data_IF_969691249825
#
_entry.id   IF_969691249825
#
_cell.length_a   1.000
_cell.length_b   1.000
_cell.length_c   1.000
_cell.angle_alpha   90.00
_cell.angle_beta   90.00
_cell.angle_gamma   90.00
#
_symmetry.space_group_name_H-M   'P 1'
#
loop_
_entity.id
_entity.type
_entity.pdbx_description
1 polymer ?
#
# COMPACT_ATOMS: atom_id res chain seq x y z
N UNK A 1 -16.83 18.41 6.66
CA UNK A 1 -17.55 16.97 6.93
C UNK A 1 -19.05 17.13 7.41
N UNK A 2 -20.41 17.05 6.88
CA UNK A 2 -21.24 16.62 7.83
C UNK A 2 -21.35 16.28 9.12
N UNK A 3 -21.86 15.96 10.29
CA UNK A 3 -21.57 15.63 11.14
C UNK A 3 -22.59 14.98 11.02
N UNK A 4 -22.85 13.33 11.57
CA UNK A 4 -24.11 12.25 11.68
C UNK A 4 -24.40 12.01 13.05
N UNK A 5 -25.47 12.76 13.91
CA UNK A 5 -25.78 12.22 15.19
C UNK A 5 -26.89 11.39 15.14
N UNK A 6 -26.69 10.83 15.82
CA UNK A 6 -28.08 10.10 16.27
C UNK A 6 -28.11 10.47 17.63
N UNK A 7 -29.28 10.46 17.70
CA UNK A 7 -30.16 10.66 19.00
C UNK A 7 -30.77 9.81 19.40
N UNK A 8 -31.01 9.34 21.26
CA UNK A 8 -31.31 8.18 22.02
C UNK A 8 -30.70 7.22 21.47
N UNK A 9 -29.10 7.22 21.59
CA UNK A 9 -28.47 5.52 20.95
C UNK A 9 -28.59 5.07 22.26
N UNK A 10 -29.01 3.61 22.34
CA UNK A 10 -29.05 2.75 23.61
C UNK A 10 -28.04 2.20 24.25
N UNK A 11 -27.68 3.05 25.56
CA UNK A 11 -26.29 2.17 26.28
C UNK A 11 -25.57 1.01 25.97
N UNK A 12 -26.07 -0.13 25.72
CA UNK A 12 -25.98 -1.24 25.90
C UNK A 12 -25.49 -1.24 24.56
N UNK A 13 -26.02 -1.03 23.70
CA UNK A 13 -25.20 -0.69 22.32
C UNK A 13 -24.28 0.12 21.86
N UNK A 14 -23.92 1.28 22.63
CA UNK A 14 -23.09 1.85 22.55
C UNK A 14 -21.68 1.32 23.12
N UNK A 15 -22.19 0.76 24.78
CA UNK A 15 -20.97 -0.45 25.30
C UNK A 15 -20.22 -1.16 24.13
N UNK A 16 -21.28 -2.03 23.45
CA UNK A 16 -21.20 -3.22 22.79
C UNK A 16 -20.32 -2.96 21.54
N UNK A 17 -20.73 -1.32 20.41
CA UNK A 17 -19.72 -0.91 19.35
C UNK A 17 -18.52 -0.64 20.27
N UNK A 18 -18.52 0.25 21.25
CA UNK A 18 -17.21 0.31 22.05
C UNK A 18 -16.00 -0.57 22.51
N UNK A 19 -16.52 -1.73 22.70
CA UNK A 19 -15.98 -3.08 23.27
C UNK A 19 -15.37 -3.88 21.82
N UNK A 20 -16.57 -3.35 20.71
CA UNK A 20 -15.94 -3.90 18.98
C UNK A 20 -14.88 -2.84 18.53
N UNK A 21 -15.41 -1.75 18.57
CA UNK A 21 -14.09 -1.08 18.00
C UNK A 21 -12.31 -0.75 18.63
N UNK A 22 -12.33 -1.61 20.25
CA UNK A 22 -11.19 -1.64 20.51
C UNK A 22 -10.53 -2.73 20.51
N UNK A 23 -11.32 -3.77 20.10
CA UNK A 23 -10.93 -5.06 19.32
C UNK A 23 -10.16 -4.67 18.18
N UNK A 24 -10.90 -3.99 17.50
CA UNK A 24 -10.41 -3.71 15.81
C UNK A 24 -9.44 -2.75 16.08
N UNK A 25 -8.64 -2.24 17.08
CA UNK A 25 -8.12 -1.46 17.16
C UNK A 25 -8.68 0.08 16.52
N UNK A 26 -9.72 0.32 16.22
CA UNK A 26 -10.32 1.71 15.48
C UNK A 26 -10.88 2.49 16.78
N UNK A 27 -11.33 3.87 16.52
CA UNK A 27 -12.15 5.11 17.16
C UNK A 27 -13.64 4.35 17.00
N UNK A 28 -14.62 4.76 17.77
CA UNK A 28 -15.90 4.05 17.86
C UNK A 28 -16.58 5.04 16.26
N UNK A 29 -16.04 6.28 16.66
CA UNK A 29 -16.61 6.93 14.56
C UNK A 29 -16.02 6.13 13.75
N UNK A 30 -14.81 5.80 13.61
CA UNK A 30 -14.62 4.95 11.97
C UNK A 30 -15.40 3.23 12.29
N UNK A 31 -15.40 2.87 13.81
CA UNK A 31 -16.06 1.79 13.77
C UNK A 31 -17.54 1.77 13.10
N UNK A 32 -18.26 2.87 13.76
CA UNK A 32 -19.31 3.32 13.15
C UNK A 32 -19.32 3.47 11.77
N UNK A 33 -18.89 3.97 10.69
CA UNK A 33 -18.27 4.23 9.32
C UNK A 33 -18.47 2.72 8.56
N UNK A 34 -17.45 2.06 8.59
CA UNK A 34 -17.30 0.86 8.96
C UNK A 34 -18.82 0.13 8.49
N UNK A 35 -19.12 -0.18 9.70
CA UNK A 35 -20.70 -0.74 9.67
C UNK A 35 -21.57 -0.34 8.82
N UNK A 36 -21.70 1.16 9.29
CA UNK A 36 -22.47 1.82 8.01
C UNK A 36 -21.90 1.06 6.54
N UNK A 37 -20.87 1.81 6.18
CA UNK A 37 -20.60 0.86 4.98
C UNK A 37 -20.62 -0.56 4.84
N UNK A 38 -20.56 -1.41 5.68
CA UNK A 38 -21.23 -2.53 5.21
C UNK A 38 -22.26 -2.96 5.07
N UNK A 39 -23.23 -2.41 5.64
CA UNK A 39 -24.58 -2.72 5.58
C UNK A 39 -24.94 -1.99 4.49
N UNK A 40 -25.25 -0.85 4.20
CA UNK A 40 -25.26 -0.01 2.88
C UNK A 40 -25.06 -1.09 1.20
N UNK A 41 -23.74 -1.90 1.67
CA UNK A 41 -22.94 -3.27 0.65
C UNK A 41 -23.79 -4.28 0.70
N UNK A 42 -24.27 -4.27 1.54
CA UNK A 42 -24.80 -5.94 2.10
C UNK A 42 -26.45 -5.84 1.25
N UNK A 43 -27.11 -4.66 0.97
CA UNK A 43 -28.04 -4.46 0.22
C UNK A 43 -28.36 -4.74 -0.84
N UNK A 44 -26.74 -5.07 -1.79
CA UNK A 44 -26.88 -5.18 -3.37
C UNK A 44 -27.20 -6.39 -3.65
N UNK A 45 -26.41 -7.55 -2.47
CA UNK A 45 -26.53 -9.22 -3.54
C UNK A 45 -26.46 -9.84 -1.98
N UNK A 46 -26.57 -9.75 -0.77
CA UNK A 46 -27.09 -10.35 0.57
C UNK A 46 -26.25 -11.45 0.74
N UNK A 47 -25.06 -11.61 0.50
CA UNK A 47 -23.59 -12.22 1.17
C UNK A 47 -22.67 -11.59 1.97
N UNK A 48 -22.05 -12.41 2.92
CA UNK A 48 -21.64 -12.28 3.68
C UNK A 48 -19.75 -12.31 3.42
N UNK A 49 -19.27 -11.14 3.16
CA UNK A 49 -18.24 -10.85 2.56
C UNK A 49 -17.02 -10.97 4.08
N UNK A 50 -16.57 -12.29 3.95
CA UNK A 50 -15.28 -12.69 3.72
C UNK A 50 -14.31 -12.18 2.94
N UNK A 51 -14.56 -10.60 3.05
CA UNK A 51 -13.46 -9.84 1.71
C UNK A 51 -12.22 -9.77 2.54
N UNK A 52 -11.50 -10.43 2.10
CA UNK A 52 -10.16 -10.15 1.69
C UNK A 52 -9.94 -8.44 1.50
N UNK A 53 -9.37 -7.37 1.90
CA UNK A 53 -9.07 -6.06 1.49
C UNK A 53 -8.35 -6.48 0.25
N UNK A 54 -8.19 -6.17 -0.49
CA UNK A 54 -8.09 -6.33 -2.15
C UNK A 54 -7.83 -4.83 -2.45
N UNK A 55 -6.56 -4.35 -2.32
CA UNK A 55 -5.46 -2.72 -2.33
C UNK A 55 -6.53 -2.07 -3.75
N UNK A 56 -7.58 -1.70 -3.83
CA UNK A 56 -8.12 -0.94 -5.35
C UNK A 56 -6.81 -0.48 -5.85
N UNK A 57 -6.01 -1.50 -6.41
CA UNK A 57 -5.19 -0.66 -7.61
C UNK A 57 -5.81 -0.62 -8.98
N UNK A 58 -5.90 0.60 -9.66
CA UNK A 58 -6.12 0.87 -10.58
C UNK A 58 -5.09 0.10 -11.98
N UNK A 59 -5.82 -0.87 -12.18
CA UNK A 59 -5.04 -1.63 -13.45
C UNK A 59 -5.62 -0.77 -14.28
N UNK A 60 -5.19 -0.33 -14.92
CA UNK A 60 -4.91 0.91 -16.67
C UNK A 60 -4.78 -0.40 -17.58
N UNK A 61 -4.13 -1.64 -17.29
CA UNK A 61 -4.34 -2.80 -17.89
C UNK A 61 -4.89 -3.24 -19.05
N UNK A 62 -4.81 -3.85 -20.25
CA UNK A 62 -5.91 -5.15 -20.18
C UNK A 62 -5.61 -6.27 -19.90
N UNK A 63 -6.42 -7.35 -19.68
CA UNK A 63 -6.38 -8.57 -19.39
C UNK A 63 -5.09 -9.26 -20.31
N UNK A 64 -4.57 -8.95 -21.35
CA UNK A 64 -3.59 -9.47 -22.11
C UNK A 64 -2.10 -8.85 -21.68
N UNK A 65 -2.43 -7.55 -21.18
CA UNK A 65 -1.15 -6.84 -20.56
C UNK A 65 -0.79 -7.00 -19.84
N UNK A 66 -1.69 -7.54 -18.67
CA UNK A 66 -1.61 -8.29 -17.19
C UNK A 66 -0.99 -9.68 -17.30
N UNK A 67 -1.39 -10.18 -18.48
CA UNK A 67 -1.02 -11.66 -18.44
C UNK A 67 0.64 -11.61 -19.23
N UNK A 68 0.91 -11.18 -20.02
CA UNK A 68 2.29 -10.51 -19.95
C UNK A 68 2.77 -10.69 -19.45
N UNK A 69 2.65 -8.78 -18.30
CA UNK A 69 3.87 -9.26 -17.26
C UNK A 69 3.38 -10.06 -15.93
N UNK A 70 2.76 -10.78 -15.49
CA UNK A 70 2.55 -12.01 -14.65
C UNK A 70 3.23 -12.69 -15.78
N UNK A 71 3.82 -13.18 -17.02
CA UNK A 71 4.97 -14.19 -17.87
C UNK A 71 5.93 -13.89 -17.43
N UNK A 72 6.54 -12.47 -17.47
CA UNK A 72 7.30 -11.71 -17.64
C UNK A 72 7.57 -12.20 -16.35
N UNK A 73 7.07 -11.66 -14.97
CA UNK A 73 7.55 -11.94 -13.82
C UNK A 73 7.93 -12.79 -13.11
N UNK A 74 7.34 -14.10 -13.58
CA UNK A 74 7.55 -15.60 -13.43
C UNK A 74 8.74 -15.58 -14.20
N UNK A 75 9.45 -15.38 -15.42
CA UNK A 75 10.36 -15.78 -16.04
C UNK A 75 11.56 -15.56 -15.45
N UNK A 76 11.64 -14.07 -14.91
CA UNK A 76 12.46 -13.64 -13.97
C UNK A 76 12.87 -14.59 -12.68
N UNK A 77 11.94 -14.47 -11.94
CA UNK A 77 11.75 -15.17 -10.71
C UNK A 77 12.77 -16.82 -11.44
N UNK A 78 12.10 -17.45 -12.38
CA UNK A 78 13.11 -18.65 -12.42
C UNK A 78 14.27 -18.30 -12.60
N UNK A 79 14.94 -17.44 -13.52
CA UNK A 79 16.39 -17.02 -13.70
C UNK A 79 16.85 -16.00 -12.47
N UNK A 80 16.12 -15.78 -11.59
CA UNK A 80 16.87 -15.69 -10.18
C UNK A 80 17.05 -17.08 -9.59
N UNK A 81 16.05 -17.54 -9.73
CA UNK A 81 16.15 -19.04 -8.80
C UNK A 81 17.79 -19.75 -9.32
N UNK A 82 17.99 -19.26 -10.51
CA UNK A 82 19.18 -20.13 -11.07
C UNK A 82 20.52 -19.33 -10.89
N UNK A 83 20.38 -18.07 -9.96
CA UNK A 83 21.51 -17.47 -9.61
C UNK A 83 21.74 -18.10 -8.53
N UNK A 84 22.93 -18.66 -8.37
CA UNK A 84 23.98 -18.77 -7.16
C UNK A 84 24.65 -17.49 -6.07
N UNK A 85 24.11 -17.35 -5.07
CA UNK A 85 25.00 -16.23 -4.58
C UNK A 85 25.96 -16.55 -3.62
N UNK A 86 27.37 -16.55 -4.13
CA UNK A 86 28.28 -17.22 -3.13
C UNK A 86 29.01 -16.07 -2.36
N UNK A 87 28.29 -14.80 -2.28
CA UNK A 87 28.75 -14.29 -1.26
C UNK A 87 28.27 -14.27 0.11
N UNK A 88 28.76 -13.83 1.64
CA UNK A 88 28.00 -13.81 2.47
C UNK A 88 26.58 -13.05 2.37
N UNK A 89 26.17 -13.77 3.59
CA UNK A 89 24.62 -12.82 3.27
C UNK A 89 24.69 -11.42 3.62
N UNK A 90 24.28 -10.84 2.98
CA UNK A 90 24.72 -9.18 2.89
C UNK A 90 23.13 -8.91 4.48
N UNK A 91 24.27 -7.75 5.19
CA UNK A 91 23.22 -7.63 6.70
C UNK A 91 22.42 -6.50 5.88
N UNK A 92 21.43 -6.19 7.04
CA UNK A 92 20.29 -5.36 7.08
C UNK A 92 20.97 -3.62 6.51
N UNK A 93 21.99 -3.03 6.48
CA UNK A 93 22.74 -1.67 6.49
C UNK A 93 23.20 -2.05 5.11
N UNK A 94 23.97 -3.08 4.70
CA UNK A 94 24.41 -3.06 3.48
C UNK A 94 23.18 -3.07 2.33
N UNK A 95 22.02 -3.75 2.97
CA UNK A 95 20.70 -3.69 2.05
C UNK A 95 20.25 -2.21 1.70
N UNK A 96 19.84 -1.60 3.11
CA UNK A 96 19.41 -0.68 2.87
C UNK A 96 20.14 0.77 1.78
N UNK A 97 22.27 0.69 2.36
CA UNK A 97 22.99 1.34 1.48
C UNK A 97 22.80 1.54 0.43
N UNK A 98 22.68 -0.23 -0.40
CA UNK A 98 22.01 -0.26 -2.00
C UNK A 98 20.71 0.25 -2.26
N UNK A 99 20.00 -0.14 -1.27
CA UNK A 99 18.43 0.46 -1.58
C UNK A 99 18.56 2.07 -1.80
N UNK A 100 19.42 2.78 -0.95
CA UNK A 100 19.46 4.67 -0.83
C UNK A 100 20.17 4.53 -2.17
N UNK A 101 21.55 4.07 -2.68
CA UNK A 101 22.06 4.60 -3.73
C UNK A 101 21.44 4.55 -4.85
N UNK A 102 20.40 3.17 -5.12
CA UNK A 102 19.70 3.06 -6.37
C UNK A 102 18.68 3.66 -6.04
N UNK A 103 18.15 4.78 -5.12
CA UNK A 103 16.93 5.21 -4.84
C UNK A 103 17.63 6.56 -5.46
N UNK A 104 18.87 7.34 -5.29
CA UNK A 104 19.24 8.55 -5.28
C UNK A 104 19.85 8.83 -7.04
N UNK A 105 20.18 7.16 -7.54
CA UNK A 105 20.53 7.15 -9.18
C UNK A 105 19.02 7.39 -9.90
N UNK A 106 18.28 7.12 -9.13
CA UNK A 106 17.10 7.11 -9.93
C UNK A 106 16.44 8.79 -9.75
N UNK A 107 16.25 9.23 -8.67
CA UNK A 107 15.72 10.82 -8.60
C UNK A 107 16.74 11.81 -9.36
N UNK A 108 17.85 11.19 -9.62
CA UNK A 108 18.72 11.95 -10.58
C UNK A 108 18.71 11.64 -11.71
N UNK A 109 18.07 10.44 -12.09
CA UNK A 109 18.11 10.61 -13.48
C UNK A 109 16.80 11.06 -13.87
N UNK A 110 15.58 11.24 -13.35
CA UNK A 110 14.26 11.39 -13.23
C UNK A 110 14.25 13.29 -13.38
N UNK A 111 15.12 13.65 -12.41
CA UNK A 111 15.38 15.25 -12.67
C UNK A 111 15.76 15.82 -13.48
N UNK A 112 17.41 14.39 -14.31
CA UNK A 112 17.92 14.72 -15.55
C UNK A 112 16.60 14.81 -16.69
N UNK A 113 16.19 13.79 -16.69
CA UNK A 113 15.00 13.84 -17.67
C UNK A 113 13.82 14.89 -17.55
N UNK A 114 13.48 15.47 -16.60
CA UNK A 114 12.52 16.61 -16.53
C UNK A 114 13.59 18.10 -16.43
N UNK A 115 14.84 17.95 -16.69
CA UNK A 115 15.34 19.54 -16.66
C UNK A 115 15.98 19.88 -15.51
N UNK A 116 15.94 19.79 -14.60
CA UNK A 116 16.23 19.86 -13.09
C UNK A 116 17.76 19.54 -12.54
N UNK A 117 18.79 20.29 -13.49
CA UNK A 117 20.10 20.16 -13.46
C UNK A 117 20.94 20.93 -12.47
N UNK A 118 19.90 22.47 -12.19
CA UNK A 118 20.55 23.00 -10.33
C UNK A 118 19.94 22.52 -9.44
N UNK A 119 18.86 21.19 -9.32
CA UNK A 119 18.83 20.77 -8.10
C UNK A 119 19.63 19.46 -8.15
N UNK A 120 19.93 18.90 -9.02
CA UNK A 120 21.09 17.80 -8.92
C UNK A 120 22.56 18.30 -9.06
N UNK A 121 22.65 19.48 -9.04
CA UNK A 121 24.44 20.06 -9.05
C UNK A 121 24.11 20.16 -7.52
N UNK A 122 22.77 20.97 -6.96
CA UNK A 122 22.94 21.58 -5.62
C UNK A 122 22.52 19.94 -4.59
N UNK A 123 22.29 19.14 -5.02
CA UNK A 123 22.58 18.17 -4.28
C UNK A 123 24.10 17.51 -4.00
N UNK A 124 24.73 17.65 -5.33
CA UNK A 124 26.15 16.75 -5.78
C UNK A 124 27.03 17.75 -4.78
N UNK A 125 26.50 19.15 -4.70
CA UNK A 125 27.57 19.86 -3.24
C UNK A 125 27.25 19.96 -2.35
N UNK A 126 26.08 19.13 -1.83
CA UNK A 126 25.93 19.12 -0.49
C UNK A 126 26.36 17.90 0.24
N UNK A 127 26.45 16.92 -0.70
CA UNK A 127 27.39 15.42 -0.11
C UNK A 127 28.90 15.69 -0.80
N UNK A 128 29.40 17.03 -1.17
CA UNK A 128 30.76 16.55 -0.85
C UNK A 128 31.70 17.00 -0.08
#
# INVERSE_FOLDING_TARGET
MPALQVRDFPDDLYEELKVYAASQHRSIAQQTIVAVEQMLQTDATGAPFSAEHKPHYLDFDTEAERAARIKRKKEVFERIGQLHWNGPKPTAEEIVAVVREGHEERDEAILQSLGFYDEIEGRRAAEA
#
